data_IF_707311490483
#
_entry.id   IF_707311490483
#
_cell.length_a   1.000
_cell.length_b   1.000
_cell.length_c   1.000
_cell.angle_alpha   90.00
_cell.angle_beta   90.00
_cell.angle_gamma   90.00
#
_symmetry.space_group_name_H-M   'P 1'
#
loop_
_entity.id
_entity.type
_entity.pdbx_description
1 polymer ?
#
# COMPACT_ATOMS: atom_id res chain seq x y z
N UNK A 1 27.24 -35.81 37.06
CA UNK A 1 26.95 -34.80 37.83
C UNK A 1 26.78 -33.35 37.30
N UNK A 2 27.77 -33.16 37.19
CA UNK A 2 27.83 -31.41 36.59
C UNK A 2 26.88 -30.94 35.58
N UNK A 3 26.68 -32.03 34.58
CA UNK A 3 26.25 -31.53 33.63
C UNK A 3 24.08 -31.39 34.17
N UNK A 4 23.84 -31.97 34.84
CA UNK A 4 22.50 -31.65 35.80
C UNK A 4 22.46 -30.72 36.67
N UNK A 5 23.33 -29.95 36.75
CA UNK A 5 23.44 -29.38 38.16
C UNK A 5 23.03 -27.97 36.86
N UNK A 6 23.78 -27.65 35.71
CA UNK A 6 24.08 -26.72 34.91
C UNK A 6 22.36 -26.98 34.11
N UNK A 7 21.83 -27.90 34.05
CA UNK A 7 20.46 -27.97 33.10
C UNK A 7 19.33 -27.25 34.67
N UNK A 8 19.61 -27.64 35.91
CA UNK A 8 18.91 -26.72 36.98
C UNK A 8 18.68 -25.90 37.03
N UNK A 9 19.51 -25.21 36.62
CA UNK A 9 20.72 -23.75 36.95
C UNK A 9 20.05 -22.51 36.18
N UNK A 10 20.03 -23.36 34.31
CA UNK A 10 19.37 -22.54 33.46
C UNK A 10 17.72 -23.04 33.53
N UNK A 11 17.33 -23.89 34.35
CA UNK A 11 15.55 -24.09 34.22
C UNK A 11 15.15 -23.10 35.30
N UNK A 12 15.91 -22.86 36.26
CA UNK A 12 15.67 -22.26 37.21
C UNK A 12 15.79 -20.54 37.13
N UNK A 13 16.53 -20.14 36.16
CA UNK A 13 16.59 -19.07 35.71
C UNK A 13 15.10 -18.51 34.77
N UNK A 14 15.11 -19.77 34.29
CA UNK A 14 13.99 -19.47 32.93
C UNK A 14 12.39 -19.53 33.37
N UNK A 15 12.18 -19.66 34.73
CA UNK A 15 11.02 -19.87 35.84
C UNK A 15 10.50 -18.83 35.35
N UNK A 16 10.10 -17.75 35.02
CA UNK A 16 9.18 -16.36 35.37
C UNK A 16 8.68 -16.50 36.49
N UNK A 17 9.22 -15.53 37.45
CA UNK A 17 8.97 -15.25 38.87
C UNK A 17 6.84 -14.91 38.92
N UNK A 18 6.32 -15.59 39.68
CA UNK A 18 5.13 -15.14 39.25
C UNK A 18 4.65 -13.58 39.64
N UNK A 19 4.18 -13.03 38.57
CA UNK A 19 3.67 -11.66 38.22
C UNK A 19 2.33 -12.02 39.21
N UNK A 20 2.81 -10.62 40.01
CA UNK A 20 1.44 -10.19 40.78
C UNK A 20 0.85 -9.40 39.63
N UNK A 21 0.11 -10.15 39.19
CA UNK A 21 -0.87 -9.11 38.06
C UNK A 21 -1.86 -7.97 38.71
N UNK A 22 -0.87 -7.16 39.11
CA UNK A 22 -2.37 -5.44 39.06
C UNK A 22 -3.09 -5.46 38.16
N UNK A 23 -4.59 -5.78 38.81
CA UNK A 23 -5.72 -5.16 37.40
C UNK A 23 -5.65 -4.18 37.28
N UNK A 24 -5.21 -4.64 35.70
CA UNK A 24 -5.37 -2.77 34.84
C UNK A 24 -6.43 -2.42 33.88
N UNK A 25 -6.72 -1.33 34.23
CA UNK A 25 -8.14 -1.80 33.99
C UNK A 25 -8.27 -1.64 32.14
N UNK A 26 -9.66 -2.55 32.18
CA UNK A 26 -9.65 -2.84 30.50
C UNK A 26 -9.53 -1.95 29.31
N UNK A 27 -8.69 -1.38 29.36
CA UNK A 27 -8.20 -0.49 28.11
C UNK A 27 -9.14 -0.98 26.98
N UNK A 28 -10.72 -0.67 27.17
CA UNK A 28 -11.50 -0.90 25.55
C UNK A 28 -10.56 -0.06 24.33
N UNK A 29 -10.21 -0.93 23.84
CA UNK A 29 -9.47 -0.69 22.20
C UNK A 29 -10.93 -0.50 21.41
N UNK A 30 -11.55 0.61 21.41
CA UNK A 30 -12.48 1.00 20.64
C UNK A 30 -11.66 0.73 19.28
N UNK A 31 -11.60 -0.64 18.57
CA UNK A 31 -11.98 -1.08 17.46
C UNK A 31 -12.78 -0.17 16.29
N UNK A 32 -12.72 1.05 15.74
CA UNK A 32 -13.50 1.72 15.26
C UNK A 32 -14.12 0.96 14.22
N UNK A 33 -15.62 0.33 14.35
CA UNK A 33 -16.46 -0.50 13.95
C UNK A 33 -16.66 0.49 12.50
N UNK A 34 -16.51 0.37 11.28
CA UNK A 34 -16.89 1.10 10.03
C UNK A 34 -17.31 -0.02 9.61
N UNK A 35 -19.26 -0.76 9.91
CA UNK A 35 -19.43 -1.52 9.06
C UNK A 35 -20.70 -0.63 7.96
N UNK A 36 -20.34 -1.16 7.32
CA UNK A 36 -21.38 -0.47 5.83
C UNK A 36 -21.87 -1.28 5.11
N UNK A 37 -23.16 -1.10 5.20
CA UNK A 37 -24.16 -1.95 4.41
C UNK A 37 -24.55 -1.25 3.73
N UNK A 38 -24.15 -1.63 1.92
CA UNK A 38 -24.60 -1.51 0.60
C UNK A 38 -25.06 -2.80 0.18
N UNK A 39 -26.65 -2.58 -0.62
CA UNK A 39 -27.18 -3.27 -1.41
C UNK A 39 -26.99 -4.75 -0.37
N UNK A 40 -27.63 -4.80 0.14
CA UNK A 40 -27.74 -6.35 1.38
C UNK A 40 -26.46 -6.97 1.66
N UNK A 41 -25.67 -6.61 1.07
CA UNK A 41 -23.81 -6.74 1.68
C UNK A 41 -23.17 -6.09 2.98
N UNK A 42 -22.99 -6.80 3.87
CA UNK A 42 -22.20 -6.47 5.13
C UNK A 42 -20.73 -6.50 4.92
N UNK A 43 -20.13 -4.88 5.02
CA UNK A 43 -19.13 -4.99 4.97
C UNK A 43 -17.97 -4.87 6.21
N UNK A 44 -17.37 -6.32 6.22
CA UNK A 44 -16.18 -6.12 7.72
C UNK A 44 -14.71 -5.85 7.03
N UNK A 45 -14.64 -4.50 7.46
CA UNK A 45 -13.05 -3.87 8.04
C UNK A 45 -12.40 -4.36 8.71
N UNK A 46 -12.42 -5.51 9.05
CA UNK A 46 -11.41 -6.08 10.07
C UNK A 46 -10.08 -7.09 9.12
N UNK A 47 -8.78 -7.00 9.56
CA UNK A 47 -7.82 -7.80 9.13
C UNK A 47 -7.70 -9.05 9.60
N UNK A 48 -8.45 -9.08 11.08
CA UNK A 48 -8.77 -10.66 11.73
C UNK A 48 -10.41 -10.76 12.08
N UNK A 49 -10.89 -11.72 10.92
CA UNK A 49 -12.39 -11.91 11.56
C UNK A 49 -12.22 -12.78 12.47
N UNK A 50 -13.08 -12.39 13.57
CA UNK A 50 -13.35 -13.93 14.57
C UNK A 50 -14.96 -13.91 14.46
N UNK A 51 -15.50 -14.93 15.29
CA UNK A 51 -16.74 -14.74 15.86
C UNK A 51 -17.44 -13.62 16.24
N UNK A 52 -16.59 -12.86 17.15
CA UNK A 52 -17.02 -11.76 17.76
C UNK A 52 -17.13 -10.76 17.09
N UNK A 53 -16.01 -10.56 16.19
CA UNK A 53 -16.21 -9.57 15.02
C UNK A 53 -17.31 -9.58 13.99
N UNK A 54 -17.86 -11.18 13.42
CA UNK A 54 -18.98 -11.21 13.05
C UNK A 54 -20.34 -11.06 13.38
N UNK A 55 -20.17 -11.68 15.20
CA UNK A 55 -21.73 -11.45 15.45
C UNK A 55 -21.70 -10.26 15.83
N UNK A 56 -20.75 -9.36 16.74
CA UNK A 56 -20.90 -7.88 16.20
C UNK A 56 -21.41 -6.92 15.10
N UNK A 57 -21.44 -7.81 13.96
CA UNK A 57 -21.45 -6.91 12.42
C UNK A 57 -22.98 -7.59 12.42
N UNK A 58 -23.70 -8.10 12.96
CA UNK A 58 -24.93 -8.45 12.70
C UNK A 58 -25.09 -9.29 11.24
N UNK A 59 -24.29 -10.38 10.86
CA UNK A 59 -23.84 -11.06 9.66
C UNK A 59 -24.59 -12.60 10.26
N UNK A 60 -25.92 -12.37 10.22
CA UNK A 60 -26.58 -13.83 10.60
C UNK A 60 -27.39 -14.08 9.42
N UNK A 61 -27.32 -15.08 8.47
CA UNK A 61 -28.22 -15.60 7.40
C UNK A 61 -28.01 -14.90 6.01
N UNK A 62 -26.95 -13.52 6.14
CA UNK A 62 -26.69 -12.93 4.87
C UNK A 62 -25.43 -13.18 4.07
N UNK A 63 -25.22 -11.84 3.60
CA UNK A 63 -23.60 -12.28 2.42
C UNK A 63 -22.92 -10.89 3.16
N UNK A 64 -21.45 -11.40 3.60
CA UNK A 64 -20.63 -10.90 4.37
C UNK A 64 -19.62 -10.77 2.83
N UNK A 65 -19.00 -9.44 3.19
CA UNK A 65 -17.51 -9.29 2.42
C UNK A 65 -16.64 -8.53 3.17
N UNK A 66 -15.82 -9.69 3.14
CA UNK A 66 -14.56 -9.49 3.45
C UNK A 66 -13.17 -8.79 3.20
N UNK A 67 -12.35 -7.91 3.99
CA UNK A 67 -11.31 -7.14 4.09
C UNK A 67 -10.17 -8.00 2.80
N UNK A 68 -9.49 -7.52 1.86
CA UNK A 68 -8.87 -8.51 0.83
C UNK A 68 -7.26 -8.60 2.08
N UNK A 69 -7.20 -10.11 1.78
CA UNK A 69 -5.98 -10.29 2.91
C UNK A 69 -6.31 -10.11 4.69
N UNK A 70 -8.11 -10.13 5.12
CA UNK A 70 -8.53 -10.91 5.85
C UNK A 70 -8.19 -12.20 6.61
N UNK A 71 -7.50 -12.10 7.50
CA UNK A 71 -7.72 -13.93 8.08
C UNK A 71 -8.94 -14.27 8.82
N UNK A 72 -9.43 -15.05 8.31
CA UNK A 72 -10.52 -15.49 9.32
C UNK A 72 -10.13 -16.90 10.14
N UNK A 73 -10.53 -16.62 11.54
CA UNK A 73 -10.05 -17.45 12.97
C UNK A 73 -10.93 -18.67 12.15
N UNK A 74 -10.43 -20.12 12.70
CA UNK A 74 -11.55 -21.33 12.99
C UNK A 74 -12.91 -20.95 13.76
N UNK A 75 -12.90 -19.90 14.82
CA UNK A 75 -14.25 -19.63 15.77
C UNK A 75 -14.92 -18.80 14.35
N UNK A 76 -14.53 -17.67 13.76
CA UNK A 76 -14.86 -17.32 12.35
C UNK A 76 -15.19 -18.11 11.10
N UNK A 77 -15.17 -18.81 11.04
CA UNK A 77 -15.39 -20.17 9.89
C UNK A 77 -16.21 -20.82 10.45
N UNK A 78 -16.72 -21.17 11.60
CA UNK A 78 -17.52 -21.61 12.14
C UNK A 78 -19.04 -21.51 12.15
N UNK A 79 -18.73 -20.11 12.78
CA UNK A 79 -19.70 -18.61 12.65
C UNK A 79 -20.18 -19.12 11.16
N UNK A 80 -19.63 -18.42 10.53
CA UNK A 80 -20.53 -18.69 8.92
C UNK A 80 -20.63 -20.02 8.57
N UNK A 81 -20.33 -21.06 8.75
CA UNK A 81 -20.94 -22.22 8.70
C UNK A 81 -22.55 -22.43 9.27
N UNK A 82 -22.36 -21.81 10.61
CA UNK A 82 -23.41 -22.51 11.45
C UNK A 82 -24.37 -20.87 11.52
N UNK A 83 -24.30 -20.07 10.09
CA UNK A 83 -25.61 -19.18 10.47
C UNK A 83 -25.71 -19.00 8.72
N UNK A 84 -25.42 -20.20 7.73
CA UNK A 84 -25.58 -19.95 6.46
C UNK A 84 -24.80 -18.65 6.04
N UNK A 85 -23.84 -18.27 6.07
CA UNK A 85 -23.37 -16.67 5.83
C UNK A 85 -22.48 -16.92 4.47
N UNK A 86 -23.10 -16.12 3.49
CA UNK A 86 -22.26 -16.28 2.49
C UNK A 86 -20.92 -15.42 1.72
N UNK A 87 -19.80 -15.85 2.32
CA UNK A 87 -18.62 -14.47 1.61
C UNK A 87 -19.01 -14.35 0.33
N UNK A 88 -18.96 -12.75 -0.10
CA UNK A 88 -19.02 -12.42 -1.23
C UNK A 88 -17.53 -12.74 -1.26
N UNK A 89 -17.11 -12.98 -2.78
CA UNK A 89 -15.75 -12.86 -3.26
C UNK A 89 -15.46 -11.54 -2.06
N UNK A 90 -13.96 -11.63 -2.09
CA UNK A 90 -13.37 -10.63 -0.88
C UNK A 90 -13.38 -9.36 -2.21
N UNK A 91 -14.06 -8.25 -1.52
CA UNK A 91 -14.20 -7.08 -1.93
C UNK A 91 -12.95 -6.63 -2.10
N UNK A 92 -12.65 -6.79 -3.61
CA UNK A 92 -11.12 -5.99 -4.34
C UNK A 92 -12.16 -4.83 -3.71
N UNK A 93 -11.24 -4.90 -2.70
CA UNK A 93 -11.68 -3.31 -1.50
C UNK A 93 -11.45 -1.97 -2.26
N UNK A 94 -12.72 -1.61 -2.79
CA UNK A 94 -12.96 -0.06 -2.92
C UNK A 94 -13.28 0.47 -2.04
N UNK A 95 -13.24 0.05 -0.82
CA UNK A 95 -12.87 0.86 0.37
C UNK A 95 -11.31 1.24 -0.18
N UNK A 96 -11.28 2.38 -0.95
CA UNK A 96 -9.94 2.96 -1.50
C UNK A 96 -8.73 3.02 0.18
N UNK A 97 -8.14 2.25 0.06
CA UNK A 97 -7.01 2.12 0.30
C UNK A 97 -6.50 3.26 -0.55
N UNK A 98 -6.15 4.58 0.46
CA UNK A 98 -5.66 5.23 -0.02
C UNK A 98 -4.31 5.45 -0.51
N UNK A 99 -4.55 4.46 -1.87
CA UNK A 99 -3.18 3.99 -2.46
C UNK A 99 -2.07 4.96 -2.32
N UNK A 100 -0.72 4.88 -1.84
CA UNK A 100 0.07 5.71 -1.53
C UNK A 100 0.34 6.01 -2.55
N UNK A 101 0.41 5.82 -4.09
CA UNK A 101 0.26 5.89 -4.99
C UNK A 101 -0.09 4.78 -6.17
N UNK A 102 0.27 5.31 -7.99
CA UNK A 102 -0.30 4.63 -8.80
C UNK A 102 1.07 3.69 -9.44
N UNK A 103 1.27 3.06 -9.64
CA UNK A 103 2.37 2.39 -10.65
C UNK A 103 1.60 1.94 -11.83
N UNK A 104 1.89 3.03 -12.98
CA UNK A 104 1.16 2.41 -14.68
C UNK A 104 3.02 1.61 -15.62
N UNK A 105 1.97 0.95 -15.52
CA UNK A 105 3.17 0.12 -16.48
C UNK A 105 2.64 -0.79 -17.82
N UNK A 106 3.64 -0.65 -18.88
CA UNK A 106 3.30 -0.65 -20.46
C UNK A 106 3.52 -2.08 -20.48
N UNK A 107 4.89 -2.58 -19.62
CA UNK A 107 5.08 -3.95 -19.63
C UNK A 107 4.72 -4.50 -17.98
N UNK A 108 4.20 -5.59 -18.18
CA UNK A 108 4.01 -6.92 -16.55
C UNK A 108 5.33 -6.80 -15.95
N UNK A 109 5.45 -6.61 -14.75
CA UNK A 109 6.35 -7.30 -14.38
C UNK A 109 6.41 -7.30 -13.07
N UNK A 110 6.38 -8.88 -12.37
CA UNK A 110 6.00 -9.53 -10.67
C UNK A 110 6.77 -8.71 -10.33
N UNK A 111 8.21 -8.42 -10.23
CA UNK A 111 9.13 -7.26 -9.54
C UNK A 111 8.52 -6.10 -8.87
N UNK A 112 7.58 -5.36 -9.97
CA UNK A 112 7.11 -4.12 -10.13
C UNK A 112 5.70 -4.29 -8.85
N UNK A 113 5.18 -5.43 -9.70
CA UNK A 113 3.50 -5.63 -8.89
C UNK A 113 3.65 -6.04 -7.11
N UNK A 114 4.81 -6.97 -7.22
CA UNK A 114 5.36 -6.94 -5.76
C UNK A 114 5.74 -6.16 -4.67
N UNK A 115 6.78 -5.35 -5.66
CA UNK A 115 7.08 -4.31 -4.53
C UNK A 115 6.20 -3.32 -4.62
N UNK A 116 5.28 -2.89 -5.19
CA UNK A 116 4.22 -1.73 -5.30
C UNK A 116 3.17 -2.26 -4.02
N UNK A 117 2.57 -3.43 -4.11
CA UNK A 117 1.89 -4.24 -3.39
C UNK A 117 2.35 -4.25 -2.31
N UNK A 118 3.85 -4.24 -1.83
CA UNK A 118 4.64 -4.18 -0.60
C UNK A 118 4.26 -2.76 0.31
N UNK A 119 4.47 -2.05 -0.71
CA UNK A 119 4.83 -0.36 -0.46
C UNK A 119 3.33 -0.10 0.09
N UNK A 120 2.06 -0.49 -0.35
CA UNK A 120 0.60 0.00 -0.42
C UNK A 120 0.54 0.66 -1.77
N UNK A 121 0.93 0.60 -2.89
CA UNK A 121 0.94 1.54 -4.24
C UNK A 121 -0.10 0.01 -5.23
N UNK A 122 -1.14 1.02 -5.79
CA UNK A 122 -1.66 0.49 -6.73
C UNK A 122 -0.68 0.20 -8.19
N UNK A 123 -1.20 -0.32 -9.12
CA UNK A 123 -0.58 -1.07 -10.26
C UNK A 123 -1.56 -1.45 -11.15
N UNK A 124 -1.63 -0.50 -12.20
CA UNK A 124 -2.30 -0.85 -13.31
C UNK A 124 -1.58 -1.25 -14.74
N UNK A 125 -1.93 -1.93 -15.72
CA UNK A 125 -1.19 -2.51 -17.06
C UNK A 125 -1.92 -1.73 -17.65
N UNK A 126 -1.01 -1.35 -18.48
CA UNK A 126 -1.89 -0.18 -19.93
C UNK A 126 -1.37 -0.81 -21.38
N UNK A 127 -1.89 -0.73 -22.21
CA UNK A 127 -1.73 -1.65 -23.61
C UNK A 127 -0.24 -1.35 -24.18
N UNK A 128 -0.27 0.12 -24.20
CA UNK A 128 0.70 1.04 -24.97
C UNK A 128 1.28 2.63 -23.90
N UNK A 129 2.46 2.49 -24.62
CA UNK A 129 3.02 4.36 -23.75
C UNK A 129 2.36 5.19 -24.09
N UNK A 130 1.98 5.47 -25.19
CA UNK A 130 0.90 6.56 -25.13
C UNK A 130 -0.53 6.03 -24.22
N UNK A 131 -1.35 5.01 -24.26
CA UNK A 131 -2.19 4.95 -22.61
C UNK A 131 -1.73 5.13 -21.07
N UNK A 132 0.02 5.09 -21.11
CA UNK A 132 0.41 4.97 -19.97
C UNK A 132 0.66 6.69 -20.14
N UNK A 133 1.26 7.19 -20.84
CA UNK A 133 0.94 8.61 -20.87
C UNK A 133 -0.62 9.30 -20.95
N UNK A 134 -1.23 9.21 -21.40
CA UNK A 134 -2.82 9.79 -21.07
C UNK A 134 -3.47 9.39 -19.84
N UNK A 135 -3.10 8.19 -19.16
CA UNK A 135 -3.47 7.98 -18.21
C UNK A 135 -2.99 8.45 -16.98
N UNK A 136 -1.45 8.60 -17.61
CA UNK A 136 -0.53 9.45 -16.35
C UNK A 136 -0.83 10.93 -16.07
N UNK A 137 -1.59 11.13 -17.38
CA UNK A 137 -2.03 13.08 -17.23
C UNK A 137 -3.48 13.27 -17.08
N UNK A 138 -4.27 12.43 -16.53
CA UNK A 138 -5.70 12.24 -15.89
C UNK A 138 -5.26 12.06 -14.30
N UNK A 139 -4.44 11.58 -14.03
CA UNK A 139 -4.22 11.14 -12.10
C UNK A 139 -3.40 12.64 -11.66
N UNK A 140 -2.91 13.15 -12.70
CA UNK A 140 -1.83 14.55 -12.29
C UNK A 140 -2.54 15.04 -11.34
N UNK A 141 -1.74 15.40 -10.62
CA UNK A 141 -2.29 16.34 -9.19
C UNK A 141 -2.72 15.56 -7.82
N UNK A 142 -3.54 14.19 -8.04
CA UNK A 142 -4.52 13.46 -7.63
C UNK A 142 -3.57 12.44 -5.96
N UNK A 143 -2.48 12.04 -6.69
CA UNK A 143 -1.23 11.39 -6.29
C UNK A 143 -0.21 10.81 -7.11
N UNK A 144 0.86 10.24 -6.33
CA UNK A 144 2.25 10.28 -6.83
C UNK A 144 1.77 9.01 -8.17
N UNK A 145 2.61 9.43 -8.80
CA UNK A 145 2.75 8.11 -10.39
C UNK A 145 4.04 7.70 -10.08
N UNK A 146 4.05 6.88 -10.86
CA UNK A 146 5.69 5.89 -11.46
C UNK A 146 5.22 5.31 -12.60
N UNK A 147 5.69 5.88 -13.61
CA UNK A 147 5.49 4.88 -15.40
C UNK A 147 6.73 4.27 -15.61
N UNK A 148 6.42 2.92 -15.12
CA UNK A 148 7.10 1.73 -16.07
C UNK A 148 7.12 1.91 -17.67
N UNK A 149 7.99 2.03 -18.54
CA UNK A 149 8.41 1.90 -19.61
C UNK A 149 9.84 1.12 -20.28
N UNK A 150 9.83 0.91 -21.53
CA UNK A 150 11.52 0.54 -22.34
C UNK A 150 11.87 1.71 -22.34
N UNK A 151 11.21 2.66 -22.43
CA UNK A 151 11.71 4.33 -22.20
C UNK A 151 11.04 5.29 -21.65
N UNK A 152 11.79 5.07 -20.45
CA UNK A 152 11.70 5.97 -19.41
C UNK A 152 11.50 7.80 -19.97
N UNK A 153 13.19 8.31 -20.43
CA UNK A 153 13.33 8.78 -21.05
C UNK A 153 12.15 9.82 -21.92
N UNK A 154 12.22 8.59 -22.64
CA UNK A 154 11.13 9.07 -23.92
C UNK A 154 10.14 9.56 -23.28
N UNK A 155 8.99 8.92 -22.17
CA UNK A 155 7.95 9.33 -21.66
C UNK A 155 8.07 10.18 -20.87
N UNK A 156 9.49 10.77 -20.18
CA UNK A 156 9.22 11.90 -19.41
C UNK A 156 9.30 13.47 -20.13
N UNK A 157 10.39 13.01 -21.17
CA UNK A 157 10.28 14.20 -22.28
C UNK A 157 8.94 14.45 -22.97
N UNK A 158 8.17 13.71 -23.02
CA UNK A 158 6.46 13.77 -23.48
C UNK A 158 5.77 14.81 -22.47
N UNK A 159 5.57 13.53 -21.19
CA UNK A 159 5.23 14.51 -20.01
C UNK A 159 5.57 15.72 -19.79
N UNK A 160 6.82 16.22 -19.81
CA UNK A 160 6.95 17.70 -19.47
C UNK A 160 6.78 18.50 -20.61
N UNK A 161 6.05 17.86 -21.70
CA UNK A 161 5.37 19.02 -22.29
C UNK A 161 3.94 19.74 -21.97
N UNK A 162 3.59 19.03 -20.79
CA UNK A 162 2.81 19.73 -19.82
C UNK A 162 3.34 20.52 -18.64
N UNK A 163 3.02 21.81 -18.52
CA UNK A 163 3.46 22.75 -17.56
C UNK A 163 3.43 22.23 -16.37
N UNK A 164 2.64 21.67 -16.09
CA UNK A 164 1.75 20.89 -14.46
C UNK A 164 2.49 19.65 -14.33
N UNK A 165 3.39 19.27 -15.19
CA UNK A 165 3.93 18.07 -15.36
C UNK A 165 5.49 18.02 -14.65
N UNK A 166 6.41 17.47 -14.14
CA UNK A 166 7.38 17.07 -13.54
C UNK A 166 7.42 15.81 -13.44
N UNK A 167 8.14 15.74 -14.87
CA UNK A 167 8.31 14.37 -15.00
C UNK A 167 9.88 13.63 -14.94
N UNK A 168 10.77 12.71 -14.71
CA UNK A 168 12.00 12.80 -14.80
C UNK A 168 12.38 11.20 -14.78
N UNK A 169 13.23 10.63 -15.56
CA UNK A 169 13.56 9.47 -16.10
C UNK A 169 14.44 8.86 -14.89
N UNK A 170 14.92 7.87 -14.50
CA UNK A 170 15.46 7.76 -13.46
C UNK A 170 16.02 6.43 -13.59
N UNK A 171 17.59 6.07 -14.03
CA UNK A 171 18.07 5.12 -14.32
C UNK A 171 18.50 4.28 -13.19
N UNK A 172 19.26 4.87 -11.85
CA UNK A 172 19.11 4.34 -10.99
C UNK A 172 18.75 4.90 -9.20
N UNK A 173 19.22 3.62 -8.53
CA UNK A 173 19.17 4.43 -7.02
C UNK A 173 19.88 5.69 -6.15
N UNK A 174 20.84 5.89 -7.34
CA UNK A 174 21.81 7.23 -6.45
C UNK A 174 21.02 8.45 -7.37
N UNK A 175 20.41 8.77 -7.77
CA UNK A 175 19.91 9.91 -8.50
C UNK A 175 18.70 10.29 -7.63
N UNK A 176 18.11 9.41 -7.45
CA UNK A 176 16.46 9.49 -6.57
C UNK A 176 16.27 11.08 -5.40
N UNK A 177 17.83 11.11 -4.53
CA UNK A 177 17.80 11.73 -3.21
C UNK A 177 17.90 13.33 -4.18
N UNK A 178 18.73 13.29 -4.87
CA UNK A 178 19.29 14.60 -5.75
C UNK A 178 17.74 14.95 -5.92
N UNK A 179 17.38 14.23 -7.51
CA UNK A 179 16.15 14.33 -7.90
C UNK A 179 14.96 14.91 -6.83
N UNK A 180 14.77 14.25 -5.79
CA UNK A 180 13.31 14.13 -4.91
C UNK A 180 14.09 15.41 -4.29
N UNK A 181 14.91 16.16 -4.25
CA UNK A 181 15.51 17.88 -3.80
C UNK A 181 15.50 18.72 -4.37
N UNK A 182 15.98 18.46 -5.78
CA UNK A 182 16.24 19.39 -6.51
C UNK A 182 14.68 19.46 -7.88
N UNK A 183 14.11 18.59 -8.10
CA UNK A 183 13.30 18.43 -8.79
C UNK A 183 11.82 18.11 -8.34
N UNK A 184 11.87 17.93 -7.33
CA UNK A 184 10.34 17.20 -6.95
C UNK A 184 9.09 16.86 -7.62
N UNK A 185 9.45 15.61 -8.55
CA UNK A 185 9.15 15.16 -9.73
C UNK A 185 8.07 14.62 -8.93
N UNK A 186 6.62 15.08 -9.97
CA UNK A 186 5.44 14.78 -10.17
C UNK A 186 5.18 12.90 -10.62
N UNK A 187 6.02 12.92 -11.42
CA UNK A 187 6.09 11.38 -12.04
C UNK A 187 7.41 11.26 -12.03
N UNK A 188 7.82 10.00 -11.89
CA UNK A 188 9.12 9.25 -12.37
C UNK A 188 8.72 7.99 -13.21
N UNK A 189 9.71 8.66 -13.98
CA UNK A 189 9.81 7.22 -15.29
C UNK A 189 10.51 6.17 -15.17
N UNK A 190 10.58 5.22 -15.48
CA UNK A 190 11.50 4.18 -14.33
C UNK A 190 11.89 3.05 -15.82
N UNK A 191 12.66 2.25 -16.23
CA UNK A 191 12.74 0.96 -16.75
C UNK A 191 12.38 -0.41 -16.38
N UNK A 192 11.44 -0.68 -16.12
CA UNK A 192 11.21 -2.00 -15.01
C UNK A 192 12.34 -3.07 -15.26
N UNK A 193 13.05 -3.33 -15.85
CA UNK A 193 14.07 -4.27 -15.61
C UNK A 193 15.49 -4.38 -15.02
N UNK A 194 15.54 -2.49 -14.89
CA UNK A 194 16.70 -2.34 -14.19
C UNK A 194 17.03 -1.98 -12.70
N UNK A 195 15.64 -2.61 -12.09
CA UNK A 195 15.29 -2.14 -10.91
C UNK A 195 15.45 -3.39 -9.59
N UNK A 196 16.12 -3.65 -9.14
CA UNK A 196 15.79 -4.97 -8.10
C UNK A 196 14.23 -4.57 -6.66
N UNK A 197 13.93 -5.10 -6.16
CA UNK A 197 12.63 -5.10 -5.50
C UNK A 197 12.78 -4.75 -4.48
N UNK A 198 14.29 -4.26 -3.80
CA UNK A 198 14.34 -3.64 -2.82
C UNK A 198 14.38 -2.08 -2.94
N UNK A 199 15.35 -2.14 -3.98
CA UNK A 199 15.22 -0.76 -5.03
C UNK A 199 14.22 0.08 -5.15
N UNK A 200 13.21 -0.69 -5.66
CA UNK A 200 11.58 -0.58 -5.63
C UNK A 200 10.95 -0.17 -4.63
N UNK A 201 11.16 -1.44 -3.62
CA UNK A 201 10.61 -0.72 -2.49
C UNK A 201 10.88 0.76 -2.07
N UNK A 202 12.20 0.92 -2.10
CA UNK A 202 12.76 2.21 -1.10
C UNK A 202 12.22 3.34 -1.86
N UNK A 203 12.34 3.56 -3.22
CA UNK A 203 11.92 4.44 -3.99
C UNK A 203 10.24 4.51 -3.68
N UNK A 204 9.26 3.84 -3.85
CA UNK A 204 7.95 3.91 -3.48
C UNK A 204 7.50 4.10 -2.30
N UNK A 205 8.15 4.16 -1.11
CA UNK A 205 8.32 4.51 0.42
C UNK A 205 9.37 5.87 0.35
N UNK A 206 9.70 6.36 -0.63
CA UNK A 206 10.11 7.54 -0.66
C UNK A 206 9.50 8.69 -1.11
N UNK A 207 9.09 8.47 -2.04
CA UNK A 207 7.82 8.72 -2.87
C UNK A 207 6.21 9.40 -2.14
N UNK A 208 5.74 8.39 -1.28
CA UNK A 208 4.80 8.48 -0.51
C UNK A 208 4.70 9.31 0.20
N UNK A 209 6.34 9.58 1.18
CA UNK A 209 6.52 10.83 1.79
C UNK A 209 7.31 12.21 1.81
N UNK A 210 7.36 11.92 -0.02
CA UNK A 210 7.82 13.61 -0.60
C UNK A 210 6.84 14.17 -0.69
N UNK A 211 7.45 15.67 0.08
CA UNK A 211 6.48 16.98 -0.54
C UNK A 211 6.47 17.32 -1.75
N UNK A 212 5.35 17.49 -2.28
CA UNK A 212 4.68 17.74 -3.91
C UNK A 212 5.08 19.22 -4.74
N UNK A 213 5.20 20.05 -3.68
CA UNK A 213 4.94 21.30 -3.76
C UNK A 213 6.66 21.35 -4.59
N UNK A 214 6.30 22.65 -5.61
CA UNK A 214 7.34 22.74 -6.71
C UNK A 214 8.41 23.92 -5.62
N UNK A 215 9.62 23.21 -6.43
CA UNK A 215 10.88 23.80 -5.58
C UNK A 215 10.75 25.26 -5.66
N UNK A 216 10.99 26.09 -4.26
CA UNK A 216 11.71 27.51 -4.62
C UNK A 216 12.05 28.08 -5.90
N UNK A 217 11.12 28.60 -7.03
CA UNK A 217 11.94 29.62 -8.26
C UNK A 217 11.17 29.17 -9.49
N UNK A 218 10.67 27.51 -9.06
CA UNK A 218 10.02 27.34 -10.70
C UNK A 218 9.10 27.95 -11.10
N UNK A 219 7.95 28.67 -9.88
CA UNK A 219 6.83 29.22 -9.98
C UNK A 219 7.04 30.35 -11.37
N UNK A 220 8.04 30.96 -10.96
CA UNK A 220 9.11 32.13 -11.88
C UNK A 220 8.95 31.75 -13.64
N UNK A 221 9.33 30.40 -13.22
CA UNK A 221 10.31 30.02 -14.93
C UNK A 221 8.93 29.49 -14.99
N UNK A 222 7.76 29.38 -15.08
CA UNK A 222 6.78 29.18 -15.27
C UNK A 222 5.85 30.21 -15.65
N UNK A 223 5.76 30.51 -14.97
CA UNK A 223 5.34 32.53 -15.36
C UNK A 223 6.42 33.38 -16.75
N UNK A 224 7.31 33.12 -16.38
CA UNK A 224 8.34 34.00 -17.62
C UNK A 224 8.32 33.08 -18.95
N UNK A 225 7.61 31.92 -19.17
CA UNK A 225 7.87 31.27 -20.09
C UNK A 225 6.84 31.30 -21.34
N UNK A 226 5.69 31.97 -20.81
CA UNK A 226 5.02 32.83 -21.76
C UNK A 226 4.51 34.15 -21.92
N UNK A 227 5.74 34.88 -22.55
CA UNK A 227 6.02 35.89 -22.99
C UNK A 227 6.77 35.91 -24.70
#
# INVERSE_FOLDING_TARGET
>A
EHVEEIVRSVLRELQPAPAVVPASPAVAAAASKSVVVADGVITVNSLVVSEAVLSAAGVAGGTVALLRGAVLTPSGRDYLRRHAVKVASQLSGAAAKVSSGLVIQSQRSAVVESAAGTAGWGVETVSCEDAAIGRVLQLQGVQPVVCVSADPAVVACLLNRRADVRAAAVTGASDLQRLAERLRPTVLCLDGAGWSWTQLLRLLRMLSSAVRSAPVGWRELEQGAGR
#
